data_IF_012360464768
#
_entry.id   IF_012360464768
#
_cell.length_a   1.000
_cell.length_b   1.000
_cell.length_c   1.000
_cell.angle_alpha   90.00
_cell.angle_beta   90.00
_cell.angle_gamma   90.00
#
_symmetry.space_group_name_H-M   'P 1'
#
loop_
_entity.id
_entity.type
_entity.pdbx_description
1 polymer ?
#
# COMPACT_ATOMS: atom_id res chain seq x y z
N UNK A 1 -49.44 -64.28 -31.80
CA UNK A 1 -48.97 -65.14 -32.68
C UNK A 1 -48.00 -64.07 -34.22
N UNK A 2 -46.71 -63.46 -33.07
CA UNK A 2 -45.84 -62.54 -34.02
C UNK A 2 -44.79 -63.27 -34.32
N UNK A 3 -44.53 -63.70 -36.07
CA UNK A 3 -43.61 -63.84 -36.93
C UNK A 3 -42.24 -63.71 -36.01
N UNK A 4 -41.19 -64.44 -36.20
CA UNK A 4 -39.82 -64.39 -35.28
C UNK A 4 -38.80 -63.47 -35.88
N UNK A 5 -39.27 -62.55 -37.10
CA UNK A 5 -38.64 -61.87 -37.94
C UNK A 5 -38.86 -60.27 -37.36
N UNK A 6 -40.47 -60.24 -36.92
CA UNK A 6 -40.58 -59.11 -36.38
C UNK A 6 -39.90 -58.20 -35.32
N UNK A 7 -40.20 -59.77 -34.31
CA UNK A 7 -39.23 -59.22 -33.18
C UNK A 7 -37.75 -58.86 -33.60
N UNK A 8 -36.63 -59.37 -34.72
CA UNK A 8 -35.65 -58.86 -34.74
C UNK A 8 -35.47 -57.34 -35.15
N UNK A 9 -36.65 -57.07 -36.04
CA UNK A 9 -36.72 -55.73 -36.35
C UNK A 9 -36.24 -54.69 -35.06
N UNK A 10 -37.53 -55.24 -34.68
CA UNK A 10 -38.08 -54.40 -33.22
C UNK A 10 -36.91 -54.21 -32.19
N UNK A 11 -36.21 -55.66 -32.00
CA UNK A 11 -35.17 -55.32 -31.04
C UNK A 11 -33.71 -54.71 -31.61
N UNK A 12 -33.96 -54.59 -32.88
CA UNK A 12 -33.04 -53.83 -33.89
C UNK A 12 -32.72 -52.53 -33.62
N UNK A 13 -34.00 -51.87 -33.59
CA UNK A 13 -34.82 -50.74 -33.23
C UNK A 13 -34.68 -50.16 -32.03
N UNK A 14 -34.93 -50.56 -31.14
CA UNK A 14 -34.55 -50.77 -29.71
C UNK A 14 -32.94 -50.83 -29.87
N UNK A 15 -32.01 -51.62 -29.75
CA UNK A 15 -30.94 -51.17 -29.44
C UNK A 15 -29.92 -49.87 -30.43
N UNK A 16 -30.62 -49.92 -31.75
CA UNK A 16 -30.27 -48.18 -32.44
C UNK A 16 -30.62 -46.91 -31.70
N UNK A 17 -31.93 -47.13 -30.90
CA UNK A 17 -32.19 -46.23 -30.14
C UNK A 17 -31.24 -46.24 -28.73
N UNK A 18 -31.17 -47.00 -28.20
CA UNK A 18 -30.39 -47.01 -26.33
C UNK A 18 -28.78 -47.04 -27.05
N UNK A 19 -28.41 -46.74 -28.20
CA UNK A 19 -26.93 -46.29 -28.70
C UNK A 19 -27.15 -45.02 -29.10
N UNK A 20 -28.02 -44.46 -29.68
CA UNK A 20 -27.91 -43.32 -29.65
C UNK A 20 -28.80 -42.00 -28.58
N UNK A 21 -29.15 -43.08 -27.55
CA UNK A 21 -29.58 -42.52 -26.17
C UNK A 21 -27.66 -42.42 -25.73
N UNK A 22 -27.47 -43.32 -25.51
CA UNK A 22 -26.21 -43.14 -24.83
C UNK A 22 -24.85 -42.56 -25.34
N UNK A 23 -25.32 -42.33 -26.84
CA UNK A 23 -23.73 -41.13 -27.26
C UNK A 23 -24.10 -40.00 -26.89
N UNK A 24 -25.45 -39.96 -26.52
CA UNK A 24 -26.64 -37.94 -26.88
C UNK A 24 -26.37 -37.70 -25.32
N UNK A 25 -26.44 -38.98 -24.41
CA UNK A 25 -26.51 -38.70 -22.76
C UNK A 25 -25.06 -38.83 -22.15
N UNK A 26 -24.20 -39.30 -22.88
CA UNK A 26 -22.74 -39.33 -22.14
C UNK A 26 -21.70 -38.53 -23.17
N UNK A 27 -21.74 -38.50 -24.36
CA UNK A 27 -20.58 -37.58 -24.66
C UNK A 27 -21.22 -35.97 -24.74
N UNK A 28 -22.48 -35.42 -24.92
CA UNK A 28 -22.53 -34.56 -24.74
C UNK A 28 -22.48 -33.49 -22.78
N UNK A 29 -22.60 -34.13 -21.99
CA UNK A 29 -22.32 -34.02 -20.55
C UNK A 29 -20.92 -33.93 -20.48
N UNK A 30 -20.35 -34.85 -21.23
CA UNK A 30 -18.61 -35.07 -20.76
C UNK A 30 -18.39 -33.73 -21.65
N UNK A 31 -18.06 -33.57 -22.87
CA UNK A 31 -17.76 -32.67 -23.55
C UNK A 31 -17.69 -30.71 -22.87
N UNK A 32 -19.34 -30.93 -22.11
CA UNK A 32 -19.13 -29.39 -21.49
C UNK A 32 -18.80 -29.41 -20.31
N UNK A 33 -18.57 -30.49 -18.91
CA UNK A 33 -17.43 -30.67 -17.89
C UNK A 33 -16.20 -29.94 -17.99
N UNK A 34 -15.54 -30.37 -19.37
CA UNK A 34 -14.31 -30.44 -19.90
C UNK A 34 -14.02 -28.93 -20.32
N UNK A 35 -15.32 -28.57 -21.29
CA UNK A 35 -15.20 -26.67 -21.12
C UNK A 35 -14.98 -25.86 -20.20
N UNK A 36 -15.86 -26.24 -19.12
CA UNK A 36 -15.83 -25.30 -17.67
C UNK A 36 -14.56 -24.92 -16.93
N UNK A 37 -14.05 -26.68 -17.01
CA UNK A 37 -12.51 -26.61 -16.38
C UNK A 37 -11.42 -26.24 -16.94
N UNK A 38 -11.45 -26.15 -18.02
CA UNK A 38 -10.59 -25.79 -19.53
C UNK A 38 -10.54 -23.96 -19.33
N UNK A 39 -11.74 -23.27 -19.16
CA UNK A 39 -12.48 -21.89 -18.98
C UNK A 39 -11.63 -21.82 -17.55
N UNK A 40 -11.83 -22.17 -16.21
CA UNK A 40 -11.75 -21.91 -15.11
C UNK A 40 -9.45 -22.25 -14.82
N UNK A 41 -9.04 -23.31 -15.68
CA UNK A 41 -7.61 -23.16 -15.82
C UNK A 41 -6.99 -22.35 -16.01
N UNK A 42 -7.92 -21.80 -17.65
CA UNK A 42 -7.15 -20.51 -17.91
C UNK A 42 -7.44 -19.19 -17.34
N UNK A 43 -8.62 -19.11 -16.86
CA UNK A 43 -8.67 -17.68 -15.70
C UNK A 43 -7.69 -18.05 -14.54
N UNK A 44 -7.67 -19.16 -13.93
CA UNK A 44 -6.54 -19.02 -12.41
C UNK A 44 -4.88 -19.24 -12.99
N UNK A 45 -4.73 -19.26 -14.12
CA UNK A 45 -3.49 -19.08 -15.00
C UNK A 45 -3.43 -17.63 -15.16
N UNK A 46 -4.07 -16.76 -15.45
CA UNK A 46 -4.30 -15.20 -15.68
C UNK A 46 -4.13 -14.35 -14.40
N UNK A 47 -4.53 -15.44 -13.39
CA UNK A 47 -4.86 -14.39 -12.03
C UNK A 47 -3.44 -14.87 -11.50
N UNK A 48 -2.71 -16.15 -11.83
CA UNK A 48 -1.27 -16.30 -11.12
C UNK A 48 -0.20 -15.36 -11.83
N UNK A 49 -0.50 -14.77 -13.08
CA UNK A 49 0.14 -14.23 -14.15
C UNK A 49 0.07 -12.87 -13.48
N UNK A 50 -1.02 -12.45 -13.22
CA UNK A 50 -1.51 -10.85 -12.00
C UNK A 50 -0.83 -10.90 -10.87
N UNK A 51 -1.05 -12.01 -9.74
CA UNK A 51 -0.21 -11.97 -8.79
C UNK A 51 1.32 -12.02 -8.70
N UNK A 52 1.95 -12.92 -9.90
CA UNK A 52 3.43 -12.52 -10.19
C UNK A 52 3.70 -11.33 -10.87
N UNK A 53 3.21 -10.41 -11.65
CA UNK A 53 3.34 -9.12 -11.71
C UNK A 53 3.12 -8.56 -10.01
N UNK A 54 2.57 -8.12 -9.19
CA UNK A 54 2.69 -7.96 -8.44
C UNK A 54 3.64 -7.73 -7.07
N UNK A 55 3.86 -9.64 -6.85
CA UNK A 55 4.80 -9.64 -6.01
C UNK A 55 6.71 -8.87 -5.66
N UNK A 56 6.73 -8.16 -7.46
CA UNK A 56 7.91 -7.49 -7.14
C UNK A 56 7.78 -6.36 -6.50
N UNK A 57 6.64 -5.37 -6.63
CA UNK A 57 6.21 -4.40 -6.52
C UNK A 57 5.92 -4.54 -4.63
N UNK A 58 5.52 -5.78 -4.08
CA UNK A 58 5.06 -5.65 -2.63
C UNK A 58 6.58 -6.25 -1.84
N UNK A 59 7.09 -7.02 -2.91
CA UNK A 59 8.59 -6.62 -2.18
C UNK A 59 9.57 -5.49 -1.77
N UNK A 60 8.71 -4.52 -2.63
CA UNK A 60 9.68 -3.57 -2.49
C UNK A 60 9.09 -2.65 -1.93
N UNK A 61 8.24 -2.78 -1.58
CA UNK A 61 6.99 -2.01 -0.51
C UNK A 61 7.49 -2.38 0.99
N UNK A 62 7.59 -3.67 0.86
CA UNK A 62 8.05 -4.45 2.21
C UNK A 62 9.49 -4.09 2.49
N UNK A 63 10.47 -4.40 1.81
CA UNK A 63 11.65 -3.42 2.08
C UNK A 63 11.82 -1.98 2.68
N UNK A 64 10.79 -1.61 1.68
CA UNK A 64 11.19 -0.23 2.44
C UNK A 64 10.14 0.39 3.57
N UNK A 65 9.16 0.06 4.21
CA UNK A 65 8.92 -0.17 4.97
C UNK A 65 9.84 -0.76 5.95
N UNK A 66 9.95 -2.32 5.91
CA UNK A 66 11.28 -2.47 6.99
C UNK A 66 12.55 -1.56 6.94
N UNK A 67 13.02 -0.74 6.02
CA UNK A 67 13.77 0.06 6.75
C UNK A 67 13.36 1.26 7.11
N UNK A 68 12.40 1.98 6.86
CA UNK A 68 12.08 2.72 7.93
C UNK A 68 11.57 2.70 9.14
N UNK A 69 11.08 1.46 9.81
CA UNK A 69 10.69 1.09 11.33
C UNK A 69 12.02 0.83 11.41
N UNK A 70 13.55 0.17 11.00
CA UNK A 70 14.85 0.30 11.41
C UNK A 70 15.05 1.50 12.14
N UNK A 71 15.08 2.65 11.17
CA UNK A 71 14.85 3.77 11.47
C UNK A 71 14.06 4.34 12.87
N UNK A 72 12.80 4.33 13.00
CA UNK A 72 12.42 4.06 14.15
C UNK A 72 12.70 3.67 15.11
N UNK A 73 13.34 2.50 14.92
CA UNK A 73 13.54 1.68 16.31
C UNK A 73 14.93 2.15 16.29
N UNK A 74 15.67 2.63 16.17
CA UNK A 74 17.22 3.12 16.12
C UNK A 74 16.99 4.34 16.58
N UNK A 75 16.36 5.05 16.18
CA UNK A 75 15.45 6.52 16.42
C UNK A 75 15.19 6.59 18.49
N UNK A 76 14.59 5.30 18.75
CA UNK A 76 13.97 5.10 20.19
C UNK A 76 15.12 4.35 21.12
N UNK A 77 16.38 4.70 20.55
CA UNK A 77 17.43 3.62 21.39
C UNK A 77 18.41 5.37 21.87
N UNK A 78 17.68 6.50 20.61
CA UNK A 78 18.49 7.42 21.44
C UNK A 78 18.25 8.15 22.52
N UNK A 79 19.30 8.50 23.56
CA UNK A 79 19.32 9.33 24.58
C UNK A 79 18.64 10.51 24.74
N UNK A 80 18.63 11.16 23.41
CA UNK A 80 18.17 12.76 23.24
C UNK A 80 16.40 12.70 23.77
N UNK A 81 16.61 13.69 23.75
CA UNK A 81 14.67 14.38 23.67
C UNK A 81 14.37 14.24 22.01
N UNK A 82 13.35 13.67 21.21
CA UNK A 82 12.86 14.23 20.23
C UNK A 82 12.99 15.27 19.78
N UNK A 83 12.78 16.13 20.30
CA UNK A 83 12.50 17.67 20.44
C UNK A 83 13.68 18.59 20.09
N UNK A 84 14.87 17.88 20.91
CA UNK A 84 16.22 18.36 20.65
C UNK A 84 17.17 17.85 19.34
N UNK A 85 16.48 16.54 18.93
CA UNK A 85 16.78 15.72 17.35
C UNK A 85 16.53 16.80 16.14
N UNK A 86 14.94 16.99 16.48
CA UNK A 86 14.32 17.69 15.59
C UNK A 86 14.63 19.24 15.78
N UNK A 87 14.93 20.11 16.70
CA UNK A 87 15.55 21.18 16.43
C UNK A 87 16.92 21.30 15.35
N UNK A 88 17.89 20.61 16.08
CA UNK A 88 19.24 20.09 15.82
C UNK A 88 19.10 20.13 14.41
N UNK A 89 17.89 18.92 13.83
CA UNK A 89 18.02 18.72 12.13
C UNK A 89 17.32 20.11 11.57
N UNK A 90 16.88 21.02 11.90
CA UNK A 90 16.10 22.15 11.35
C UNK A 90 17.48 22.94 11.33
N UNK A 91 18.43 23.05 12.47
CA UNK A 91 19.19 24.09 11.97
C UNK A 91 20.46 23.50 11.53
N UNK A 92 20.94 22.35 10.84
CA UNK A 92 21.19 21.83 10.18
C UNK A 92 20.61 21.64 8.66
N UNK A 93 19.50 21.98 8.70
CA UNK A 93 18.95 22.44 7.55
C UNK A 93 18.72 24.11 6.75
N UNK A 94 19.87 24.83 8.18
CA UNK A 94 20.12 26.18 7.84
C UNK A 94 19.08 26.88 8.37
N UNK A 95 18.61 26.68 9.01
CA UNK A 95 17.42 27.80 9.57
C UNK A 95 17.96 28.16 10.94
N UNK A 96 17.88 29.42 11.44
CA UNK A 96 18.20 29.78 12.19
C UNK A 96 17.27 29.81 13.48
N UNK A 97 18.01 29.46 14.92
CA UNK A 97 17.00 29.14 15.77
C UNK A 97 15.81 30.41 16.17
N UNK A 98 16.23 31.71 15.56
CA UNK A 98 15.29 33.07 15.24
C UNK A 98 14.12 32.63 14.03
N UNK A 99 14.86 31.93 13.45
CA UNK A 99 13.69 31.72 12.07
C UNK A 99 12.43 30.89 12.53
N UNK A 100 12.53 30.01 13.83
CA UNK A 100 11.46 28.96 13.91
C UNK A 100 10.87 28.91 15.22
N UNK A 101 9.89 28.97 15.65
CA UNK A 101 9.44 28.14 16.96
C UNK A 101 8.82 26.83 16.90
N UNK A 102 9.22 25.98 17.75
CA UNK A 102 8.72 24.36 17.88
C UNK A 102 7.79 24.33 19.22
N UNK A 103 6.96 23.67 19.00
CA UNK A 103 6.37 23.45 20.26
C UNK A 103 5.62 22.15 20.15
N UNK A 104 5.98 21.64 21.22
CA UNK A 104 5.34 19.94 21.21
C UNK A 104 3.44 20.41 21.47
N UNK A 105 2.59 19.55 20.13
CA UNK A 105 1.53 19.41 20.24
C UNK A 105 0.87 17.70 21.12
N UNK A 106 1.84 17.31 21.94
CA UNK A 106 1.61 16.07 22.31
C UNK A 106 1.60 14.67 22.16
N UNK A 107 1.82 13.60 22.57
CA UNK A 107 1.65 12.57 22.14
C UNK A 107 0.13 12.21 21.22
N UNK A 108 0.42 11.12 20.18
CA UNK A 108 -0.85 10.48 19.58
C UNK A 108 -0.52 9.03 19.31
N UNK A 109 -1.16 8.23 20.19
CA UNK A 109 -0.85 6.97 20.11
C UNK A 109 -1.79 6.36 18.41
N UNK A 110 -0.59 5.62 17.60
CA UNK A 110 -1.32 4.81 16.65
C UNK A 110 -1.35 3.58 17.20
N UNK A 111 -1.99 2.81 15.95
CA UNK A 111 -1.95 1.43 16.60
C UNK A 111 -0.36 0.32 16.07
N UNK A 112 0.22 0.60 15.01
CA UNK A 112 1.45 0.08 15.38
C UNK A 112 2.82 1.49 15.35
N UNK A 113 2.12 2.41 15.77
CA UNK A 113 3.49 3.73 15.92
C UNK A 113 3.46 4.77 16.88
N UNK A 114 3.60 4.83 18.22
CA UNK A 114 3.75 6.09 18.80
C UNK A 114 3.94 7.36 18.18
N UNK A 115 2.99 8.53 18.00
CA UNK A 115 3.50 9.47 16.97
C UNK A 115 3.79 10.78 18.27
N UNK A 116 4.85 11.41 18.63
CA UNK A 116 4.91 12.89 19.35
C UNK A 116 4.87 13.98 18.19
N UNK A 117 3.27 14.29 18.18
CA UNK A 117 3.37 15.87 17.53
C UNK A 117 4.09 17.11 17.71
N UNK A 118 4.61 17.62 16.85
CA UNK A 118 5.40 19.07 17.14
C UNK A 118 4.75 20.20 16.19
N UNK A 119 4.45 21.29 16.44
CA UNK A 119 4.19 21.81 15.87
C UNK A 119 5.40 23.46 15.56
N UNK A 120 5.49 23.56 14.13
CA UNK A 120 6.36 23.86 13.86
C UNK A 120 5.99 25.29 13.48
N UNK A 121 6.48 26.37 13.83
CA UNK A 121 5.82 27.70 13.33
C UNK A 121 7.62 28.57 12.35
N UNK A 122 7.40 29.18 11.22
CA UNK A 122 8.32 29.22 10.26
C UNK A 122 8.26 30.15 9.87
N UNK A 123 9.08 31.60 9.86
CA UNK A 123 8.76 33.03 9.79
C UNK A 123 10.25 33.55 8.84
N UNK A 124 9.58 34.51 7.81
CA UNK A 124 10.55 34.80 7.05
C UNK A 124 11.38 33.89 6.21
N UNK A 125 10.99 32.78 5.50
CA UNK A 125 11.53 32.14 4.57
C UNK A 125 11.11 31.88 2.90
N UNK A 126 12.00 31.61 2.39
CA UNK A 126 11.52 31.84 0.79
C UNK A 126 11.31 30.59 0.25
N UNK A 127 10.17 30.28 -0.39
CA UNK A 127 9.80 29.09 -1.03
C UNK A 127 11.01 28.26 -1.50
N UNK A 128 12.17 28.42 -1.91
CA UNK A 128 13.06 27.40 -2.13
C UNK A 128 13.70 26.78 -0.63
N UNK A 129 13.82 27.30 0.24
CA UNK A 129 14.44 27.42 1.77
C UNK A 129 13.11 26.45 2.28
N UNK A 130 11.85 25.91 2.03
CA UNK A 130 10.78 26.14 2.78
C UNK A 130 10.53 24.34 1.97
N UNK A 131 10.92 24.35 0.50
CA UNK A 131 11.02 22.86 -0.03
C UNK A 131 12.33 22.15 0.18
N UNK A 132 13.28 22.99 0.82
CA UNK A 132 14.78 21.87 0.89
C UNK A 132 14.49 21.91 2.67
N UNK A 133 13.47 22.23 3.03
CA UNK A 133 13.69 21.82 4.46
C UNK A 133 12.38 20.33 4.89
N UNK A 134 11.37 20.89 3.85
CA UNK A 134 10.49 19.63 3.88
C UNK A 134 10.77 18.35 3.31
N UNK A 135 11.94 18.36 2.13
CA UNK A 135 12.81 17.55 1.51
C UNK A 135 13.38 17.00 2.62
N UNK A 136 14.18 17.23 2.92
CA UNK A 136 14.88 17.06 4.06
C UNK A 136 14.49 16.51 5.25
N UNK A 137 13.75 16.99 5.63
CA UNK A 137 12.85 16.33 6.75
C UNK A 137 12.10 14.93 5.90
N UNK A 138 11.91 15.04 4.94
CA UNK A 138 11.14 13.38 4.74
C UNK A 138 12.25 12.45 4.11
N UNK A 139 13.13 12.94 3.68
CA UNK A 139 14.37 12.25 3.56
C UNK A 139 15.47 11.74 4.22
N UNK A 140 15.29 12.21 4.99
CA UNK A 140 16.73 12.75 6.50
C UNK A 140 16.40 11.71 7.30
N UNK A 141 17.51 11.35 7.57
CA UNK A 141 17.55 10.01 8.81
C UNK A 141 16.46 10.16 10.18
N UNK A 142 15.62 10.69 10.32
CA UNK A 142 15.22 11.13 11.16
C UNK A 142 13.71 10.20 11.11
N UNK A 143 13.10 9.86 11.79
CA UNK A 143 11.74 9.04 11.72
C UNK A 143 10.71 10.37 11.82
N UNK A 144 10.55 10.97 11.20
CA UNK A 144 9.63 12.14 11.08
C UNK A 144 8.79 12.04 9.93
N UNK A 145 7.46 12.51 9.69
CA UNK A 145 6.30 12.40 9.28
C UNK A 145 5.59 14.22 9.09
N UNK A 146 5.27 14.80 8.00
CA UNK A 146 4.96 16.21 8.12
C UNK A 146 3.13 15.89 8.09
N UNK A 147 2.53 15.96 8.47
CA UNK A 147 0.93 15.62 8.78
C UNK A 147 0.50 16.78 8.07
N UNK A 148 0.61 18.17 7.96
CA UNK A 148 0.02 19.55 7.88
C UNK A 148 1.26 20.47 7.28
N UNK A 149 1.04 21.11 6.56
CA UNK A 149 1.90 22.17 6.29
C UNK A 149 0.90 23.20 5.81
N UNK A 150 0.71 24.14 6.15
CA UNK A 150 0.19 25.57 6.39
C UNK A 150 0.91 26.47 5.84
N UNK A 151 0.90 27.17 4.40
CA UNK A 151 2.12 28.08 4.33
C UNK A 151 1.24 29.81 3.80
N UNK A 152 1.21 30.71 4.27
CA UNK A 152 1.17 32.21 4.14
C UNK A 152 2.49 32.85 3.46
N UNK A 153 1.96 33.97 2.18
CA UNK A 153 2.77 34.55 1.69
C UNK A 153 2.43 35.78 2.96
N UNK A 154 3.77 36.43 3.12
CA UNK A 154 3.69 37.76 3.57
C UNK A 154 3.05 38.93 3.11
N UNK A 155 2.51 39.45 3.69
CA UNK A 155 1.54 40.78 3.31
C UNK A 155 2.87 42.04 2.64
N UNK A 156 3.68 42.26 3.54
CA UNK A 156 4.68 43.42 3.01
C UNK A 156 5.84 43.12 1.71
N UNK A 157 5.99 41.73 1.72
CA UNK A 157 7.06 40.67 0.68
C UNK A 157 6.89 39.44 0.71
N UNK A 158 6.12 39.25 -1.23
CA UNK A 158 5.33 38.32 -1.42
C UNK A 158 6.76 36.76 -1.68
N UNK A 159 7.76 37.78 -1.40
CA UNK A 159 9.14 36.77 -1.54
C UNK A 159 9.57 35.76 -0.57
N UNK A 160 8.49 36.67 0.80
CA UNK A 160 9.02 35.81 2.33
C UNK A 160 7.66 34.86 2.47
N UNK A 161 8.07 33.93 2.82
CA UNK A 161 6.56 32.72 3.82
C UNK A 161 6.78 32.20 5.03
N UNK A 162 5.61 32.75 5.90
CA UNK A 162 5.88 32.09 7.04
C UNK A 162 4.58 31.18 7.08
N UNK A 163 5.53 30.20 7.89
CA UNK A 163 4.87 28.26 7.46
C UNK A 163 4.10 27.86 9.00
N UNK A 164 3.14 27.43 8.72
CA UNK A 164 3.06 26.37 9.97
C UNK A 164 3.18 25.02 9.86
N UNK A 165 4.11 24.37 9.99
CA UNK A 165 3.95 22.83 10.19
C UNK A 165 3.72 22.21 11.34
N UNK A 166 3.19 20.94 11.23
CA UNK A 166 2.81 19.63 11.96
C UNK A 166 3.40 18.48 11.52
N UNK A 167 4.41 18.31 12.76
CA UNK A 167 5.56 17.14 12.61
C UNK A 167 5.25 16.41 13.28
N UNK A 168 5.10 14.45 13.07
CA UNK A 168 4.82 13.86 13.94
C UNK A 168 6.31 13.31 13.80
N UNK A 169 7.00 13.00 14.88
CA UNK A 169 7.64 12.44 15.34
C UNK A 169 7.65 10.96 15.35
N UNK A 170 7.70 9.80 14.89
CA UNK A 170 7.26 8.13 14.99
C UNK A 170 8.18 7.49 16.33
N UNK A 171 7.70 6.92 16.88
CA UNK A 171 8.21 6.28 18.25
C UNK A 171 8.16 5.00 17.99
N UNK A 172 8.45 3.60 18.27
CA UNK A 172 7.71 2.14 18.23
C UNK A 172 6.79 2.56 19.56
N UNK A 173 5.46 1.78 18.52
CA UNK A 173 4.23 1.22 20.03
C UNK A 173 4.60 0.34 20.63
N UNK A 174 5.05 0.86 22.03
CA UNK A 174 4.99 -0.16 22.69
C UNK A 174 6.33 0.52 23.61
N UNK A 175 5.91 1.40 24.71
CA UNK A 175 6.42 1.03 26.09
C UNK A 175 5.74 1.30 27.24
#
# INVERSE_FOLDING_TARGET
MFRSREKIVLALGAAAVVVILLLSFVVIPGVSKVRSLSKASVRAEKDLEELRKMLPELSRLDREVRRKMAVVTASANAKESPLTRLTGAIQQAGLPQSAFSLKSAGPRKGEYVSEEAFDLKVENLTYLEMVRLLKRMESGQLPVVVRSATLKSRYDDSKYLDGTLRIGFLLPAGR
#
